data_IF_840088830217
#
_entry.id   IF_840088830217
#
_cell.length_a   1.000
_cell.length_b   1.000
_cell.length_c   1.000
_cell.angle_alpha   90.00
_cell.angle_beta   90.00
_cell.angle_gamma   90.00
#
_symmetry.space_group_name_H-M   'P 1'
#
loop_
_entity.id
_entity.type
_entity.pdbx_description
1 polymer ?
#
# COMPACT_ATOMS: atom_id res chain seq x y z
N UNK A 1 2.75 -37.63 25.42
CA UNK A 1 3.44 -35.97 25.66
C UNK A 1 4.43 -36.39 25.09
N UNK A 2 4.81 -35.79 23.97
CA UNK A 2 6.29 -34.89 23.52
C UNK A 2 6.48 -34.06 24.49
N UNK A 3 7.29 -33.44 25.17
CA UNK A 3 7.95 -32.62 25.69
C UNK A 3 9.29 -32.12 25.16
N UNK A 4 9.34 -30.85 23.90
CA UNK A 4 10.61 -30.54 23.37
C UNK A 4 11.07 -29.71 24.00
N UNK A 5 12.32 -30.23 24.29
CA UNK A 5 13.10 -29.74 25.39
C UNK A 5 13.81 -28.25 24.09
N UNK A 6 13.60 -27.16 24.28
CA UNK A 6 14.41 -25.99 23.37
C UNK A 6 15.08 -25.99 23.78
N UNK A 7 16.37 -26.06 23.30
CA UNK A 7 17.82 -25.78 23.06
C UNK A 7 18.36 -24.92 23.45
N UNK A 8 19.11 -24.32 24.44
CA UNK A 8 19.02 -22.75 24.50
C UNK A 8 20.31 -21.68 23.50
N UNK A 9 20.54 -22.43 22.85
CA UNK A 9 20.96 -21.51 21.80
C UNK A 9 20.24 -21.02 20.24
N UNK A 10 19.04 -21.90 20.84
CA UNK A 10 18.00 -21.26 19.49
C UNK A 10 17.20 -19.85 19.94
N UNK A 11 16.98 -19.32 20.88
CA UNK A 11 16.14 -18.57 21.90
C UNK A 11 17.24 -17.04 21.36
N UNK A 12 18.64 -16.66 21.15
CA UNK A 12 18.50 -15.36 20.84
C UNK A 12 18.64 -15.46 19.05
N UNK A 13 18.85 -16.84 18.17
CA UNK A 13 18.53 -16.59 17.05
C UNK A 13 17.37 -16.02 16.15
N UNK A 14 16.11 -16.33 17.36
CA UNK A 14 14.62 -15.93 17.11
C UNK A 14 14.43 -14.50 17.45
N UNK A 15 15.50 -14.20 18.17
CA UNK A 15 14.96 -12.63 19.10
C UNK A 15 15.95 -12.09 17.76
N UNK A 16 17.01 -12.09 16.97
CA UNK A 16 17.77 -11.52 16.04
C UNK A 16 17.06 -11.85 14.85
N UNK A 17 16.06 -12.71 14.76
CA UNK A 17 15.54 -12.67 13.09
C UNK A 17 14.03 -11.83 13.54
N UNK A 18 13.43 -11.76 14.64
CA UNK A 18 12.19 -10.76 14.55
C UNK A 18 12.43 -9.78 14.96
N UNK A 19 13.39 -8.98 15.58
CA UNK A 19 13.76 -7.50 15.10
C UNK A 19 14.52 -7.52 13.79
N UNK A 20 15.20 -8.62 13.17
CA UNK A 20 15.37 -7.70 11.94
C UNK A 20 14.13 -8.00 11.08
N UNK A 21 13.20 -8.20 10.82
CA UNK A 21 11.72 -8.55 10.61
C UNK A 21 11.01 -7.22 10.99
N UNK A 22 11.18 -6.68 12.34
CA UNK A 22 10.40 -5.32 12.89
C UNK A 22 11.41 -4.21 12.14
N UNK A 23 12.80 -4.19 11.80
CA UNK A 23 13.51 -3.08 11.74
C UNK A 23 13.14 -2.78 9.61
N UNK A 24 13.13 -4.05 8.84
CA UNK A 24 12.57 -4.04 7.49
C UNK A 24 10.99 -3.72 7.99
N UNK A 25 9.87 -3.95 8.44
CA UNK A 25 8.82 -3.52 8.28
C UNK A 25 8.63 -1.86 8.48
N UNK A 26 9.53 -1.37 9.47
CA UNK A 26 10.04 0.11 9.60
C UNK A 26 10.65 1.12 8.84
N UNK A 27 11.64 0.30 7.80
CA UNK A 27 12.24 0.96 6.70
C UNK A 27 11.45 1.44 5.26
N UNK A 28 9.86 1.00 5.45
CA UNK A 28 9.19 1.55 4.50
C UNK A 28 7.90 2.64 4.68
N UNK A 29 8.14 3.10 6.06
CA UNK A 29 7.67 4.68 6.31
C UNK A 29 8.52 5.51 4.95
N UNK A 30 8.15 5.44 3.65
CA UNK A 30 8.52 6.51 2.70
C UNK A 30 7.70 8.01 3.05
N UNK A 31 8.30 8.77 3.23
CA UNK A 31 7.36 10.38 2.92
C UNK A 31 6.56 10.36 1.81
N UNK A 32 5.70 11.41 1.33
CA UNK A 32 4.76 11.53 0.25
C UNK A 32 5.91 12.35 -0.32
N UNK A 33 7.01 13.05 0.02
CA UNK A 33 7.80 14.20 -1.18
C UNK A 33 8.62 12.63 -1.43
N UNK A 34 8.83 11.86 -0.71
CA UNK A 34 10.03 10.94 -0.83
C UNK A 34 9.39 9.71 -2.38
N UNK A 35 8.71 9.45 -2.07
CA UNK A 35 7.32 8.77 -3.07
C UNK A 35 7.25 9.08 -4.83
N UNK A 36 7.11 10.69 -4.42
CA UNK A 36 6.74 11.44 -5.62
C UNK A 36 7.94 12.04 -6.15
N UNK A 37 9.32 12.21 -5.94
CA UNK A 37 10.24 12.22 -6.09
C UNK A 37 10.78 10.62 -6.85
N UNK A 38 10.90 9.79 -6.20
CA UNK A 38 10.34 8.14 -6.82
C UNK A 38 10.15 8.01 -8.32
N UNK A 39 8.67 8.74 -7.85
CA UNK A 39 7.80 8.76 -9.35
C UNK A 39 8.22 9.25 -10.45
N UNK A 40 8.65 10.92 -10.03
CA UNK A 40 9.51 11.88 -11.14
C UNK A 40 10.44 11.27 -11.92
N UNK A 41 11.41 10.65 -11.22
CA UNK A 41 12.69 9.67 -11.30
C UNK A 41 12.15 8.60 -12.39
N UNK A 42 10.95 7.62 -12.23
CA UNK A 42 10.72 6.90 -13.01
C UNK A 42 10.00 6.89 -14.21
N UNK A 43 9.36 7.78 -14.09
CA UNK A 43 8.72 8.65 -15.14
C UNK A 43 9.26 9.28 -15.92
N UNK A 44 10.34 9.94 -15.89
CA UNK A 44 11.89 10.37 -17.00
C UNK A 44 12.34 9.38 -17.48
N UNK A 45 12.84 8.55 -16.56
CA UNK A 45 13.66 7.08 -17.26
C UNK A 45 12.72 6.76 -18.90
N UNK A 46 11.32 6.73 -18.13
CA UNK A 46 10.18 5.75 -18.92
C UNK A 46 9.78 6.70 -19.98
N UNK A 47 9.76 7.81 -19.83
CA UNK A 47 9.29 8.77 -20.98
C UNK A 47 10.68 8.73 -21.79
N UNK A 48 11.82 8.83 -21.67
CA UNK A 48 12.88 8.97 -22.55
C UNK A 48 12.51 7.58 -23.29
N UNK A 49 12.50 6.69 -22.46
CA UNK A 49 12.79 5.07 -23.23
C UNK A 49 11.54 5.05 -24.32
N UNK A 50 10.42 5.92 -24.16
CA UNK A 50 9.53 5.50 -24.91
C UNK A 50 9.61 6.59 -26.17
N UNK A 51 10.61 7.29 -26.09
CA UNK A 51 10.69 8.66 -27.48
C UNK A 51 10.72 9.81 -27.24
N UNK A 52 10.70 9.95 -25.81
CA UNK A 52 10.39 11.68 -25.54
C UNK A 52 11.67 12.11 -24.85
N UNK A 53 12.92 12.87 -25.26
CA UNK A 53 13.57 13.30 -24.79
C UNK A 53 13.60 14.21 -24.46
N UNK A 54 14.41 14.39 -22.55
CA UNK A 54 14.45 15.10 -21.69
C UNK A 54 14.63 17.04 -22.59
N UNK A 55 14.03 17.54 -22.16
CA UNK A 55 13.90 18.89 -22.63
C UNK A 55 12.77 19.40 -23.32
N UNK A 56 12.13 17.99 -24.23
CA UNK A 56 11.76 18.07 -25.25
C UNK A 56 9.73 18.56 -24.60
N UNK A 57 8.59 19.49 -25.41
CA UNK A 57 7.86 19.43 -25.41
C UNK A 57 7.16 17.64 -25.32
N UNK A 58 7.74 16.76 -26.19
CA UNK A 58 6.84 15.76 -26.24
C UNK A 58 7.27 15.28 -24.59
N UNK A 59 8.16 15.19 -24.11
CA UNK A 59 8.71 14.28 -22.61
C UNK A 59 8.10 15.29 -21.85
N UNK A 60 7.81 16.54 -21.51
CA UNK A 60 6.51 17.12 -20.91
C UNK A 60 5.11 16.69 -20.87
N UNK A 61 4.67 16.50 -22.27
CA UNK A 61 3.13 15.55 -22.32
C UNK A 61 3.02 14.55 -22.06
N UNK A 62 4.60 13.25 -21.89
CA UNK A 62 4.46 12.28 -21.63
C UNK A 62 4.41 12.52 -19.38
N UNK A 63 5.30 12.95 -18.68
CA UNK A 63 5.57 13.23 -18.05
C UNK A 63 3.95 13.66 -17.20
N UNK A 64 2.87 14.44 -17.71
CA UNK A 64 1.99 15.27 -17.37
C UNK A 64 1.07 13.73 -17.37
N UNK A 65 0.75 13.26 -18.30
CA UNK A 65 0.14 12.09 -18.85
C UNK A 65 0.44 10.95 -17.71
N UNK A 66 1.59 10.62 -16.95
CA UNK A 66 1.87 9.56 -16.17
C UNK A 66 1.24 10.26 -14.83
N UNK A 67 1.51 11.57 -14.63
CA UNK A 67 1.27 12.20 -13.46
C UNK A 67 -0.44 11.83 -13.24
N UNK A 68 -1.01 12.11 -14.44
CA UNK A 68 -2.85 12.75 -14.42
C UNK A 68 -3.11 11.17 -14.25
N UNK A 69 -2.51 9.68 -15.03
CA UNK A 69 -3.02 8.68 -14.63
C UNK A 69 -2.69 7.83 -13.45
N UNK A 70 -2.02 8.51 -12.53
CA UNK A 70 -1.44 8.45 -10.89
C UNK A 70 -2.66 9.10 -10.24
N UNK A 71 -2.62 10.43 -10.47
CA UNK A 71 -3.97 10.97 -9.52
C UNK A 71 -5.03 10.35 -9.91
N UNK A 72 -5.72 9.43 -11.11
CA UNK A 72 -6.88 8.93 -11.41
C UNK A 72 -6.83 7.69 -10.67
N UNK A 73 -5.97 7.09 -10.80
CA UNK A 73 -5.77 5.83 -10.16
C UNK A 73 -5.91 5.77 -8.38
N UNK A 74 -5.57 7.06 -7.96
CA UNK A 74 -5.40 7.55 -6.27
C UNK A 74 -6.82 7.61 -6.39
N UNK A 75 -7.45 8.43 -6.90
CA UNK A 75 -8.80 8.94 -6.65
C UNK A 75 -9.96 7.57 -6.47
N UNK A 76 -9.57 6.83 -7.90
CA UNK A 76 -10.40 5.91 -7.50
C UNK A 76 -10.15 4.67 -6.74
N UNK A 77 -9.06 4.65 -6.23
CA UNK A 77 -8.81 3.57 -5.02
C UNK A 77 -9.39 4.06 -3.98
N UNK A 78 -9.34 5.91 -3.62
CA UNK A 78 -10.11 6.41 -2.83
C UNK A 78 -11.92 6.06 -2.49
N UNK A 79 -12.08 5.98 -3.43
CA UNK A 79 -13.64 5.66 -4.00
C UNK A 79 -13.97 4.58 -3.39
N UNK A 80 -13.18 3.31 -4.21
CA UNK A 80 -13.64 2.30 -3.62
C UNK A 80 -13.36 1.93 -2.40
N UNK A 81 -12.11 2.77 -1.47
CA UNK A 81 -12.20 2.03 -0.31
C UNK A 81 -13.38 2.79 0.51
N UNK A 82 -14.09 4.13 0.01
CA UNK A 82 -15.23 4.61 0.97
C UNK A 82 -16.33 3.65 0.23
N UNK A 83 -16.48 3.27 -1.06
CA UNK A 83 -17.38 2.07 -1.03
C UNK A 83 -17.52 1.14 -0.49
N UNK A 84 -16.41 0.41 0.15
CA UNK A 84 -16.11 -0.90 0.92
C UNK A 84 -16.69 -0.24 2.24
N UNK A 85 -16.54 0.51 3.00
CA UNK A 85 -16.44 1.18 4.33
C UNK A 85 -18.12 1.71 4.26
N UNK A 86 -18.87 1.88 3.22
CA UNK A 86 -20.40 2.28 3.40
C UNK A 86 -20.89 0.53 3.28
N UNK A 87 -20.13 -0.11 2.37
CA UNK A 87 -21.02 -1.64 2.51
C UNK A 87 -20.76 -1.94 3.67
N UNK A 88 -19.61 -2.16 4.51
CA UNK A 88 -19.40 -2.86 5.37
C UNK A 88 -20.39 -2.37 6.97
N UNK A 89 -20.34 -0.90 6.71
CA UNK A 89 -21.28 -0.37 8.22
C UNK A 89 -22.69 -0.68 7.60
N UNK A 90 -23.10 -1.05 6.39
CA UNK A 90 -24.91 -1.42 5.87
C UNK A 90 -24.91 -2.94 6.85
N UNK A 91 -23.69 -3.70 6.26
CA UNK A 91 -24.07 -4.71 6.76
C UNK A 91 -23.61 -5.18 8.36
N UNK A 92 -23.57 -4.55 9.23
CA UNK A 92 -23.53 -4.37 10.40
C UNK A 92 -24.94 -3.78 11.07
N UNK A 93 -25.59 -2.71 10.41
CA UNK A 93 -26.39 -2.46 10.60
C UNK A 93 -27.68 -3.06 10.42
N UNK A 94 -27.49 -3.85 8.68
CA UNK A 94 -28.93 -4.87 8.51
C UNK A 94 -28.63 -6.64 9.45
N UNK A 95 -27.58 -6.95 10.49
CA UNK A 95 -27.12 -7.70 11.04
C UNK A 95 -28.08 -7.72 12.55
N UNK A 96 -27.61 -6.22 12.74
CA UNK A 96 -28.51 -5.69 13.86
C UNK A 96 -29.97 -5.84 14.32
N UNK A 97 -31.08 -5.17 12.87
CA UNK A 97 -31.72 -5.40 12.54
C UNK A 97 -32.18 -6.54 12.56
N UNK A 98 -31.38 -7.78 11.74
CA UNK A 98 -31.98 -9.33 12.03
C UNK A 98 -32.35 -10.00 13.52
N UNK A 99 -31.20 -8.84 14.32
CA UNK A 99 -30.60 -9.62 15.74
C UNK A 99 -32.07 -9.43 16.37
N UNK A 100 -32.44 -7.92 16.17
CA UNK A 100 -33.95 -7.14 16.75
C UNK A 100 -34.87 -8.14 16.30
N UNK A 101 -34.73 -8.29 15.40
CA UNK A 101 -36.33 -8.63 14.70
C UNK A 101 -36.24 -10.42 15.21
N UNK A 102 -34.95 -10.90 15.63
CA UNK A 102 -35.34 -12.62 16.25
C UNK A 102 -35.85 -12.73 17.64
N UNK A 103 -35.44 -11.13 18.39
CA UNK A 103 -36.05 -11.23 19.92
C UNK A 103 -37.54 -10.85 19.82
N UNK A 104 -38.14 -9.86 18.86
CA UNK A 104 -39.40 -9.37 19.13
C UNK A 104 -39.88 -11.40 18.94
#
# INVERSE_FOLDING_TARGET
MKTTILHPKIRPAISTACATLVLITLSSCMSAEEQRRADLYQDGGTCSDFGAPYGSRAHTDCMLRQQDRRDNEQLMNMERARISSETARNNVEMLRLMRERRNQ
#
